data_IF_901135220511
#
_entry.id   IF_901135220511
#
_cell.length_a   1.000
_cell.length_b   1.000
_cell.length_c   1.000
_cell.angle_alpha   90.00
_cell.angle_beta   90.00
_cell.angle_gamma   90.00
#
_symmetry.space_group_name_H-M   'P 1'
#
loop_
_entity.id
_entity.type
_entity.pdbx_description
1 polymer ?
#
# COMPACT_ATOMS: atom_id res chain seq x y z
N UNK A 1 39.06 -21.62 11.73
CA UNK A 1 39.13 -20.62 12.66
C UNK A 1 37.62 -19.41 12.83
N UNK A 2 37.04 -19.99 13.91
CA UNK A 2 35.84 -19.55 14.00
C UNK A 2 36.19 -17.69 14.43
N UNK A 3 35.95 -16.92 13.68
CA UNK A 3 36.01 -15.00 14.03
C UNK A 3 34.82 -15.49 15.14
N UNK A 4 35.60 -14.93 16.53
CA UNK A 4 34.58 -14.47 17.50
C UNK A 4 34.11 -13.25 17.67
N UNK A 5 32.76 -13.67 16.80
CA UNK A 5 32.22 -12.09 16.40
C UNK A 5 31.61 -11.63 17.84
N UNK A 6 32.10 -10.22 18.10
CA UNK A 6 32.12 -9.70 19.37
C UNK A 6 31.31 -8.26 18.67
N UNK A 7 30.56 -7.87 18.89
CA UNK A 7 29.50 -7.34 18.55
C UNK A 7 29.67 -6.23 19.34
N UNK A 8 29.99 -5.12 19.39
CA UNK A 8 30.58 -3.37 19.87
C UNK A 8 29.40 -2.32 20.73
N UNK A 9 29.52 -2.09 21.83
CA UNK A 9 28.59 -1.21 22.26
C UNK A 9 27.67 -0.17 21.16
N UNK A 10 28.49 0.40 20.30
CA UNK A 10 28.06 0.86 19.28
C UNK A 10 26.91 -0.28 18.36
N UNK A 11 27.37 -1.15 17.50
CA UNK A 11 26.52 -1.43 17.15
C UNK A 11 25.69 -2.77 17.94
N UNK A 12 25.42 -2.65 19.30
CA UNK A 12 24.63 -2.80 20.01
C UNK A 12 23.28 -1.51 20.14
N UNK A 13 23.83 -0.60 19.96
CA UNK A 13 22.41 0.42 20.20
C UNK A 13 22.01 0.34 18.59
N UNK A 14 22.99 -0.04 17.77
CA UNK A 14 21.93 0.37 15.78
C UNK A 14 21.35 -0.72 16.36
N UNK A 15 21.66 -1.86 16.60
CA UNK A 15 20.50 -2.73 16.86
C UNK A 15 18.90 -2.46 17.32
N UNK A 16 19.48 -1.95 18.18
CA UNK A 16 18.50 -1.41 19.49
C UNK A 16 17.55 -0.44 18.54
N UNK A 17 18.20 0.42 18.15
CA UNK A 17 17.58 1.68 16.86
C UNK A 17 16.64 0.61 15.74
N UNK A 18 17.38 -0.24 15.45
CA UNK A 18 16.69 -0.79 14.00
C UNK A 18 15.18 -1.34 14.47
N UNK A 19 15.16 -2.47 16.07
CA UNK A 19 14.58 -2.86 16.55
C UNK A 19 13.45 -2.10 16.64
N UNK A 20 13.38 -0.82 17.21
CA UNK A 20 12.67 0.74 17.12
C UNK A 20 11.63 0.72 15.93
N UNK A 21 12.61 1.19 15.01
CA UNK A 21 12.27 1.19 13.74
C UNK A 21 11.90 -0.33 13.10
N UNK A 22 11.63 -1.25 12.99
CA UNK A 22 11.03 -2.19 13.12
C UNK A 22 9.58 -2.41 13.60
N UNK A 23 9.09 -2.17 14.57
CA UNK A 23 8.05 -2.12 15.44
C UNK A 23 6.85 -1.77 14.83
N UNK A 24 6.69 -0.46 14.12
CA UNK A 24 5.42 0.04 13.26
C UNK A 24 4.95 -1.12 12.14
N UNK A 25 6.45 -1.65 11.57
CA UNK A 25 6.04 -2.45 10.27
C UNK A 25 5.62 -4.07 10.62
N UNK A 26 5.91 -4.47 11.81
CA UNK A 26 5.82 -5.50 12.43
C UNK A 26 4.17 -5.19 12.96
N UNK A 27 3.80 -4.54 13.79
CA UNK A 27 2.29 -4.52 13.82
C UNK A 27 1.68 -4.33 12.66
N UNK A 28 1.83 -3.45 11.61
CA UNK A 28 1.10 -2.99 10.07
C UNK A 28 1.01 -4.95 9.49
N UNK A 29 2.52 -5.72 9.80
CA UNK A 29 2.70 -7.23 9.06
C UNK A 29 1.01 -8.08 10.05
N UNK A 30 1.29 -7.84 11.27
CA UNK A 30 0.96 -8.70 12.25
C UNK A 30 -1.32 -8.18 12.07
N UNK A 31 -1.62 -7.31 11.57
CA UNK A 31 -2.84 -6.78 11.03
C UNK A 31 -3.14 -7.29 9.78
N UNK A 32 -2.34 -7.17 9.24
CA UNK A 32 -2.30 -7.99 7.86
C UNK A 32 -2.72 -9.08 7.82
N UNK A 33 -1.46 -9.48 8.67
CA UNK A 33 -1.73 -11.86 8.60
C UNK A 33 -2.96 -11.87 9.70
N UNK A 34 -3.27 -11.52 10.92
CA UNK A 34 -4.35 -11.62 11.65
C UNK A 34 -5.61 -11.99 11.34
N UNK A 35 -5.95 -11.68 9.58
CA UNK A 35 -7.15 -12.06 9.51
C UNK A 35 -6.62 -13.09 8.42
N UNK A 36 -7.42 -14.20 8.33
CA UNK A 36 -8.02 -15.26 7.35
C UNK A 36 -7.76 -14.67 5.85
N UNK A 37 -8.26 -13.64 5.28
CA UNK A 37 -8.16 -12.74 4.06
C UNK A 37 -7.86 -11.25 3.96
N UNK A 38 -6.57 -11.04 4.00
CA UNK A 38 -6.52 -9.43 4.13
C UNK A 38 -7.05 -8.95 3.34
N UNK A 39 -7.77 -7.71 3.58
CA UNK A 39 -8.69 -7.19 2.20
C UNK A 39 -7.90 -6.56 1.90
N UNK A 40 -7.96 -6.60 0.79
CA UNK A 40 -7.28 -5.43 -0.18
C UNK A 40 -7.51 -4.02 -0.29
N UNK A 41 -8.35 -4.13 0.39
CA UNK A 41 -9.03 -2.20 0.26
C UNK A 41 -8.42 -1.84 1.61
N UNK A 42 -7.79 -2.69 2.70
CA UNK A 42 -6.80 -2.35 3.78
C UNK A 42 -5.57 -1.88 3.83
N UNK A 43 -4.83 -2.56 2.38
CA UNK A 43 -3.47 -2.25 2.47
C UNK A 43 -3.00 -0.77 1.86
N UNK A 44 -3.40 0.05 0.94
CA UNK A 44 -2.82 1.21 0.93
C UNK A 44 -3.87 2.33 1.82
N UNK A 45 -4.34 2.26 2.76
CA UNK A 45 -4.59 2.94 3.88
C UNK A 45 -3.66 2.81 4.58
N UNK A 46 -3.43 1.77 5.09
CA UNK A 46 -2.17 1.16 6.17
C UNK A 46 -0.89 1.69 5.92
N UNK A 47 -0.23 1.30 4.86
CA UNK A 47 0.90 1.77 4.41
C UNK A 47 0.94 3.22 4.31
N UNK A 48 -0.35 4.00 4.02
CA UNK A 48 0.37 5.51 4.07
C UNK A 48 0.12 6.03 5.49
N UNK A 49 -0.83 5.86 6.35
CA UNK A 49 -0.59 5.42 8.12
C UNK A 49 1.05 5.44 8.21
N UNK A 50 1.32 4.14 8.09
CA UNK A 50 2.56 3.71 8.34
C UNK A 50 3.50 4.85 7.91
N UNK A 51 3.84 4.78 6.88
CA UNK A 51 4.59 6.28 6.31
C UNK A 51 4.48 7.25 6.64
N UNK A 52 3.43 8.17 7.41
CA UNK A 52 2.96 9.35 7.50
C UNK A 52 3.52 9.44 9.12
N UNK A 53 3.26 8.50 9.55
CA UNK A 53 3.28 8.47 11.15
C UNK A 53 4.34 8.00 11.92
N UNK A 54 4.89 6.63 11.29
CA UNK A 54 6.20 6.42 12.16
C UNK A 54 7.43 6.14 11.02
N UNK A 55 7.70 6.35 9.44
CA UNK A 55 8.15 6.68 8.64
C UNK A 55 9.04 7.43 8.52
N UNK A 56 7.93 8.27 8.96
CA UNK A 56 8.27 9.94 8.55
C UNK A 56 9.76 10.72 8.72
N UNK A 57 11.10 10.70 7.72
CA UNK A 57 12.13 11.49 8.57
C UNK A 57 12.38 12.63 9.35
N UNK A 58 12.28 13.23 10.18
CA UNK A 58 12.79 13.64 11.44
C UNK A 58 14.12 14.52 11.79
N UNK A 59 14.11 15.60 12.54
CA UNK A 59 15.27 16.24 12.26
C UNK A 59 15.99 15.52 13.60
N UNK A 60 15.69 15.58 14.13
CA UNK A 60 16.77 14.54 15.64
C UNK A 60 16.94 13.07 14.75
N UNK A 61 16.70 12.24 13.59
CA UNK A 61 17.07 11.18 13.32
C UNK A 61 18.60 11.37 13.59
N UNK A 62 18.94 10.08 13.95
CA UNK A 62 20.88 9.54 12.95
C UNK A 62 20.49 9.04 11.88
N UNK A 63 21.80 9.21 11.43
CA UNK A 63 22.32 8.13 10.14
C UNK A 63 21.61 6.81 9.75
N UNK A 64 21.70 6.34 10.79
CA UNK A 64 21.10 4.65 10.86
C UNK A 64 19.38 5.07 10.46
N UNK A 65 18.78 6.04 11.23
CA UNK A 65 17.27 5.88 11.62
C UNK A 65 16.80 6.61 9.76
N UNK A 66 17.65 7.39 9.98
CA UNK A 66 17.71 8.48 8.43
C UNK A 66 17.28 7.34 7.13
N UNK A 67 18.55 6.84 7.11
CA UNK A 67 18.87 5.81 6.19
C UNK A 67 17.66 4.55 6.05
N UNK A 68 17.32 4.18 7.01
CA UNK A 68 16.42 2.95 7.69
C UNK A 68 15.14 3.55 6.81
N UNK A 69 14.72 5.02 7.51
CA UNK A 69 13.48 5.40 6.74
C UNK A 69 13.30 5.64 5.54
N UNK A 70 14.29 6.02 4.70
CA UNK A 70 14.28 6.74 3.34
C UNK A 70 14.10 5.53 2.67
N UNK A 71 15.10 4.37 2.90
CA UNK A 71 15.19 2.97 1.95
C UNK A 71 13.81 2.63 2.52
N UNK A 72 12.91 2.27 3.45
CA UNK A 72 11.98 1.77 3.39
C UNK A 72 10.59 2.58 2.77
N UNK A 73 10.54 3.82 2.78
CA UNK A 73 9.66 4.69 2.43
C UNK A 73 9.95 4.13 0.69
N UNK A 74 11.17 4.70 0.45
CA UNK A 74 11.24 4.32 -0.97
C UNK A 74 10.49 2.74 -1.32
N UNK A 75 11.28 1.73 -1.15
CA UNK A 75 10.86 0.58 -1.47
C UNK A 75 9.25 0.36 -1.14
N UNK A 76 8.23 0.65 -0.26
CA UNK A 76 6.96 0.51 -0.10
C UNK A 76 6.19 1.14 -1.18
N UNK A 77 7.03 3.46 -1.47
CA UNK A 77 5.86 3.55 -2.37
C UNK A 77 6.27 2.75 -4.06
N UNK A 78 7.34 2.20 -4.31
CA UNK A 78 7.43 1.41 -5.56
C UNK A 78 7.13 0.37 -5.80
N UNK A 79 7.28 -0.80 -4.54
CA UNK A 79 6.50 -1.86 -4.40
C UNK A 79 5.10 -1.92 -4.10
N UNK A 80 4.40 -1.19 -4.05
CA UNK A 80 3.08 -1.03 -3.37
C UNK A 80 1.68 0.21 -4.59
N UNK A 81 3.16 0.27 -5.45
CA UNK A 81 2.54 1.89 -6.47
C UNK A 81 1.99 2.63 -5.64
N UNK A 82 2.10 3.50 -5.09
CA UNK A 82 1.56 4.16 -3.88
C UNK A 82 1.37 5.92 -4.31
N UNK A 83 2.03 6.24 -5.49
CA UNK A 83 2.76 7.24 -6.16
C UNK A 83 1.29 7.80 -7.35
N UNK A 84 0.64 8.61 -6.96
CA UNK A 84 0.49 8.86 -8.57
C UNK A 84 0.72 9.93 -9.38
N UNK A 85 0.81 9.59 -10.96
CA UNK A 85 1.28 10.21 -11.99
C UNK A 85 0.45 10.48 -13.10
N UNK A 86 0.19 11.65 -14.26
CA UNK A 86 -0.20 11.25 -14.87
C UNK A 86 -0.71 10.45 -16.03
N UNK A 87 0.46 9.30 -15.94
CA UNK A 87 0.39 8.01 -16.55
C UNK A 87 -0.10 7.42 -15.90
N UNK A 88 -0.37 7.48 -14.81
CA UNK A 88 -1.16 6.17 -13.69
C UNK A 88 -2.20 5.84 -14.12
N UNK A 89 -2.18 4.23 -14.21
CA UNK A 89 -3.64 3.64 -14.06
C UNK A 89 -4.49 3.39 -13.21
N UNK A 90 -6.09 3.33 -12.75
CA UNK A 90 -6.45 2.63 -11.68
C UNK A 90 -6.43 1.69 -11.11
N UNK A 91 -5.97 1.17 -10.52
CA UNK A 91 -5.49 -0.05 -9.85
C UNK A 91 -6.93 -0.67 -8.96
N UNK A 92 -7.20 -2.02 -9.58
CA UNK A 92 -8.09 -2.85 -8.04
C UNK A 92 -7.98 -2.78 -7.26
N UNK A 93 -6.45 -2.38 -6.29
CA UNK A 93 -6.92 -1.94 -4.72
C UNK A 93 -6.96 -0.27 -4.27
N UNK A 94 -7.27 0.49 -5.20
CA UNK A 94 -7.86 1.68 -5.03
C UNK A 94 -9.14 1.66 -5.17
N UNK A 95 -9.67 0.79 -6.61
CA UNK A 95 -11.36 0.49 -6.19
C UNK A 95 -11.78 -0.47 -5.14
N UNK A 96 -10.71 -1.32 -4.82
CA UNK A 96 -11.12 -2.01 -3.44
C UNK A 96 -11.46 -1.22 -2.13
N UNK A 97 -10.47 -0.09 -1.84
CA UNK A 97 -10.34 0.84 -0.78
C UNK A 97 -11.63 2.01 -1.03
N UNK A 98 -12.06 1.70 -2.02
CA UNK A 98 -13.20 3.06 -2.36
C UNK A 98 -14.15 2.45 -2.11
N UNK A 99 -14.56 0.96 -2.63
CA UNK A 99 -15.66 0.29 -2.63
C UNK A 99 -15.74 0.16 -0.70
N UNK A 100 -14.75 0.16 -0.28
CA UNK A 100 -14.87 -0.17 1.43
C UNK A 100 -15.14 1.12 2.40
N UNK A 101 -16.40 1.14 2.95
CA UNK A 101 -17.61 1.86 3.45
C UNK A 101 -16.21 3.15 4.64
N UNK A 102 -14.81 1.72 5.09
CA UNK A 102 -13.93 2.76 6.16
C UNK A 102 -13.16 3.70 5.29
N UNK A 103 -12.85 3.33 3.95
CA UNK A 103 -11.68 4.64 3.15
C UNK A 103 -12.45 4.46 1.30
N UNK A 104 -13.65 4.77 2.10
CA UNK A 104 -14.63 5.69 0.54
C UNK A 104 -13.92 7.08 0.27
N UNK A 105 -13.71 7.56 1.17
CA UNK A 105 -12.89 8.75 1.01
C UNK A 105 -11.50 9.27 0.71
N UNK A 106 -10.98 8.15 0.63
CA UNK A 106 -9.39 7.58 -0.16
C UNK A 106 -8.87 9.04 0.00
N UNK A 107 -8.55 8.95 1.72
CA UNK A 107 -7.61 10.19 2.51
C UNK A 107 -5.94 9.90 1.91
N UNK A 108 -6.27 8.52 2.10
CA UNK A 108 -4.37 8.09 1.97
C UNK A 108 -4.26 8.10 0.20
N UNK A 109 -4.98 8.75 -0.31
CA UNK A 109 -4.47 9.20 -1.93
C UNK A 109 -4.32 10.32 -2.53
N UNK A 110 -4.03 11.20 -3.44
CA UNK A 110 -3.51 12.31 -3.93
C UNK A 110 -5.19 12.81 -4.34
N UNK A 111 -5.48 14.42 -4.83
CA UNK A 111 -6.61 14.55 -5.40
C UNK A 111 -7.01 14.23 -6.27
N UNK A 112 -6.51 13.73 -7.22
CA UNK A 112 -6.19 13.48 -8.74
C UNK A 112 -6.59 12.48 -8.67
N UNK A 113 -5.77 11.55 -7.85
CA UNK A 113 -6.17 9.90 -7.84
C UNK A 113 -7.51 9.58 -7.40
N UNK A 114 -8.19 10.76 -6.52
CA UNK A 114 -9.72 10.54 -6.21
C UNK A 114 -10.68 10.55 -6.98
N UNK A 115 -10.16 11.59 -7.77
CA UNK A 115 -11.13 11.59 -9.23
C UNK A 115 -11.36 10.54 -10.26
N UNK A 116 -9.98 10.29 -10.68
CA UNK A 116 -9.62 9.21 -11.46
C UNK A 116 -10.72 8.05 -11.19
N UNK A 117 -10.69 7.90 -9.78
CA UNK A 117 -11.20 6.20 -8.97
C UNK A 117 -12.21 6.66 -9.00
N UNK A 118 -12.77 7.91 -8.95
CA UNK A 118 -15.04 7.71 -8.67
C UNK A 118 -15.13 7.78 -10.54
N UNK A 119 -14.77 8.16 -11.35
CA UNK A 119 -14.62 8.41 -12.64
C UNK A 119 -14.95 6.44 -13.50
N UNK A 120 -13.62 5.89 -12.49
CA UNK A 120 -13.91 4.31 -13.00
C UNK A 120 -14.93 4.11 -12.19
N UNK A 121 -15.48 3.46 -10.88
CA UNK A 121 -16.40 3.33 -10.55
C UNK A 121 -17.92 3.50 -11.39
N UNK A 122 -17.91 4.59 -11.83
CA UNK A 122 -19.27 5.46 -12.61
C UNK A 122 -19.26 4.71 -13.78
N UNK A 123 -17.97 4.06 -14.55
CA UNK A 123 -17.99 3.18 -15.78
C UNK A 123 -18.05 1.90 -15.50
N UNK A 124 -17.69 1.47 -14.17
CA UNK A 124 -18.37 -0.02 -13.71
C UNK A 124 -19.57 0.21 -13.91
N UNK A 125 -20.48 0.75 -13.19
CA UNK A 125 -21.96 0.90 -12.75
C UNK A 125 -23.06 0.98 -14.32
N UNK A 126 -21.79 1.80 -14.76
CA UNK A 126 -22.66 1.82 -16.34
C UNK A 126 -22.29 0.41 -16.96
N UNK A 127 -21.02 -0.57 -17.10
CA UNK A 127 -20.61 -1.29 -17.68
C UNK A 127 -21.69 -2.31 -16.88
N UNK A 128 -22.13 -2.52 -15.82
CA UNK A 128 -23.07 -3.71 -15.39
C UNK A 128 -24.01 -3.29 -15.04
N UNK A 129 -24.81 -2.37 -15.63
CA UNK A 129 -25.97 -2.03 -16.09
C UNK A 129 -26.35 -2.42 -17.47
N UNK A 130 -25.63 -1.82 -18.21
CA UNK A 130 -25.52 -2.14 -19.53
C UNK A 130 -25.54 -3.75 -20.13
N UNK A 131 -24.65 -4.25 -18.96
CA UNK A 131 -24.64 -6.13 -18.98
C UNK A 131 -26.07 -6.56 -18.48
N UNK A 132 -26.47 -5.81 -18.06
CA UNK A 132 -27.95 -5.99 -17.60
C UNK A 132 -29.05 -5.76 -18.44
N UNK A 133 -28.47 -5.00 -19.48
CA UNK A 133 -30.16 -4.87 -20.72
C UNK A 133 -29.72 -5.37 -21.70
N UNK A 134 -28.54 -6.06 -22.16
CA UNK A 134 -28.54 -7.21 -23.35
C UNK A 134 -28.47 -8.77 -22.98
N UNK A 135 -30.16 -9.12 -23.19
CA UNK A 135 -29.90 -10.57 -23.40
C UNK A 135 -29.91 -10.30 -25.26
N UNK A 136 -28.65 -10.23 -25.38
CA UNK A 136 -28.19 -10.46 -26.39
C UNK A 136 -26.60 -11.15 -26.31
N UNK A 137 -26.94 -12.24 -26.07
CA UNK A 137 -26.20 -13.53 -26.09
C UNK A 137 -25.72 -14.17 -27.40
N UNK A 138 -24.93 -13.76 -28.15
CA UNK A 138 -23.69 -13.83 -29.17
C UNK A 138 -23.06 -12.54 -29.31
N UNK A 139 -21.93 -12.82 -29.01
CA UNK A 139 -20.75 -13.28 -29.63
C UNK A 139 -19.44 -12.85 -29.31
N UNK A 140 -18.77 -12.33 -27.94
CA UNK A 140 -17.86 -11.89 -27.37
C UNK A 140 -17.12 -12.59 -26.08
N UNK A 141 -17.59 -13.92 -26.28
CA UNK A 141 -17.43 -15.04 -24.90
C UNK A 141 -16.04 -15.66 -25.75
N UNK A 142 -15.09 -15.00 -26.12
CA UNK A 142 -13.71 -15.69 -26.35
C UNK A 142 -12.26 -14.67 -25.66
N UNK A 143 -12.38 -14.18 -24.88
CA UNK A 143 -11.22 -13.54 -24.22
C UNK A 143 -10.91 -14.34 -22.81
N UNK A 144 -11.73 -14.68 -22.47
CA UNK A 144 -11.47 -15.59 -21.05
C UNK A 144 -11.50 -17.22 -21.49
N UNK A 145 -10.12 -17.12 -22.35
CA UNK A 145 -9.09 -18.55 -22.27
C UNK A 145 -8.47 -18.25 -22.62
N UNK A 146 -7.31 -18.38 -21.32
CA UNK A 146 -6.01 -18.69 -20.96
C UNK A 146 -5.75 -18.23 -19.50
#
# INVERSE_FOLDING_TARGET
MAHKFEVTEHQWTDVETLIQLLRPLQIMTTVFCGEKYCSSSMVRPLLNVVIQKHLKPNISDDEISEHFKTTVIRELLDRFKLLWCHSSVVSARQIASFLDSRFKDLEHETVEAREEIRKEDTCIKISTNCCFSEEIFRDTCNICKF
#
